data_IF_600528368639
#
_entry.id   IF_600528368639
#
_cell.length_a   1.000
_cell.length_b   1.000
_cell.length_c   1.000
_cell.angle_alpha   90.00
_cell.angle_beta   90.00
_cell.angle_gamma   90.00
#
_symmetry.space_group_name_H-M   'P 1'
#
loop_
_entity.id
_entity.type
_entity.pdbx_description
1 polymer ?
#
# COMPACT_ATOMS: atom_id res chain seq x y z
N UNK A 1 -12.22 16.68 11.32
CA UNK A 1 -12.93 15.89 10.87
C UNK A 1 -12.03 14.50 9.63
N UNK A 2 -11.36 15.67 8.95
CA UNK A 2 -10.44 15.18 7.20
C UNK A 2 -8.75 14.98 8.18
N UNK A 3 -8.55 15.04 9.56
CA UNK A 3 -7.39 15.04 9.68
C UNK A 3 -7.12 13.40 10.60
N UNK A 4 -8.41 12.81 11.29
CA UNK A 4 -8.47 11.90 12.03
C UNK A 4 -8.16 10.92 10.79
N UNK A 5 -9.24 10.85 9.93
CA UNK A 5 -9.42 9.93 8.59
C UNK A 5 -8.32 9.76 7.61
N UNK A 6 -6.81 10.88 8.07
CA UNK A 6 -6.09 10.43 7.07
C UNK A 6 -4.97 10.09 8.02
N UNK A 7 -4.83 10.48 9.43
CA UNK A 7 -4.20 9.50 10.58
C UNK A 7 -4.31 7.72 10.26
N UNK A 8 -5.85 7.51 10.13
CA UNK A 8 -6.21 5.83 10.22
C UNK A 8 -6.17 5.62 9.03
N UNK A 9 -5.69 6.05 7.55
CA UNK A 9 -4.96 5.72 6.24
C UNK A 9 -3.43 5.37 6.44
N UNK A 10 -2.62 6.40 7.07
CA UNK A 10 -1.40 6.18 7.15
C UNK A 10 -1.35 4.66 8.25
N UNK A 11 -1.96 4.92 8.99
CA UNK A 11 -1.69 3.47 10.20
C UNK A 11 -2.08 2.06 9.47
N UNK A 12 -3.03 2.33 8.42
CA UNK A 12 -3.75 1.45 7.92
C UNK A 12 -2.90 0.65 7.04
N UNK A 13 -1.99 1.75 6.00
CA UNK A 13 -1.01 1.73 5.34
C UNK A 13 0.35 0.82 5.90
N UNK A 14 0.49 1.16 6.67
CA UNK A 14 1.68 0.96 7.70
C UNK A 14 1.67 -0.65 7.97
N UNK A 15 0.57 -1.02 8.45
CA UNK A 15 -0.03 -2.60 8.27
C UNK A 15 0.21 -3.64 7.51
N UNK A 16 -0.39 -2.88 6.15
CA UNK A 16 -0.11 -3.47 5.28
C UNK A 16 1.54 -3.52 4.59
N UNK A 17 1.79 -2.53 4.97
CA UNK A 17 3.90 -2.62 4.01
C UNK A 17 3.95 -3.74 5.06
N UNK A 18 4.04 -4.11 7.04
CA UNK A 18 4.16 -4.93 7.30
C UNK A 18 3.85 -6.20 6.94
N UNK A 19 2.32 -6.53 6.34
CA UNK A 19 1.85 -7.59 5.73
C UNK A 19 2.62 -7.79 4.45
N UNK A 20 2.88 -6.98 3.82
CA UNK A 20 3.80 -7.17 2.45
C UNK A 20 5.24 -8.32 2.75
N UNK A 21 5.96 -7.57 3.69
CA UNK A 21 7.14 -7.79 4.24
C UNK A 21 7.24 -9.27 4.75
N UNK A 22 6.33 -9.60 5.06
CA UNK A 22 5.80 -11.33 5.65
C UNK A 22 5.14 -12.40 5.06
N UNK A 23 4.50 -11.63 3.72
CA UNK A 23 3.88 -12.73 2.50
C UNK A 23 5.07 -13.75 2.19
N UNK A 24 4.43 -14.82 1.87
CA UNK A 24 5.57 -15.84 1.75
C UNK A 24 5.35 -16.29 -0.10
N UNK A 25 4.68 -15.78 -0.83
CA UNK A 25 4.46 -15.59 -2.00
C UNK A 25 3.85 -14.99 -2.59
N UNK A 26 3.85 -14.54 -4.05
CA UNK A 26 3.68 -13.44 -4.81
C UNK A 26 2.40 -13.69 -5.07
N UNK A 27 1.47 -14.29 -4.92
CA UNK A 27 -0.15 -14.54 -5.01
C UNK A 27 -0.33 -12.99 -3.47
N UNK A 28 -0.25 -14.03 -2.41
CA UNK A 28 -0.39 -13.35 -0.79
C UNK A 28 0.48 -11.94 -1.21
N UNK A 29 1.45 -11.48 -1.40
CA UNK A 29 1.76 -10.05 -1.72
C UNK A 29 1.05 -9.43 -2.75
N UNK A 30 0.65 -9.81 -3.87
CA UNK A 30 0.05 -9.19 -4.87
C UNK A 30 -1.55 -8.94 -4.18
N UNK A 31 -2.10 -10.05 -3.18
CA UNK A 31 -3.21 -9.79 -2.84
C UNK A 31 -3.24 -8.34 -1.73
N UNK A 32 -1.96 -8.39 -0.87
CA UNK A 32 -1.89 -7.15 0.27
C UNK A 32 -1.35 -6.14 -0.67
N UNK A 33 -0.83 -6.06 -1.80
CA UNK A 33 -0.60 -5.21 -2.53
C UNK A 33 -1.95 -4.13 -3.11
N UNK A 34 -2.87 -5.41 -3.82
CA UNK A 34 -4.10 -4.70 -4.07
C UNK A 34 -5.25 -4.31 -2.96
N UNK A 35 -5.07 -4.74 -1.85
CA UNK A 35 -5.71 -3.71 -0.52
C UNK A 35 -5.19 -2.62 -0.01
N UNK A 36 -3.89 -2.41 -0.27
CA UNK A 36 -3.27 -1.08 -0.19
C UNK A 36 -3.92 -0.29 -1.10
N UNK A 37 -3.92 -0.43 -2.58
CA UNK A 37 -4.17 0.09 -3.63
C UNK A 37 -5.81 0.20 -4.05
N UNK A 38 -6.72 -0.55 -3.60
CA UNK A 38 -7.55 0.06 -3.56
C UNK A 38 -8.48 0.87 -1.87
N UNK A 39 -7.61 0.57 -1.21
CA UNK A 39 -7.52 1.97 0.35
C UNK A 39 -7.62 3.38 -0.43
N UNK A 40 -6.20 3.30 -0.70
CA UNK A 40 -5.67 4.40 -1.52
C UNK A 40 -6.54 5.35 -2.50
N UNK A 41 -7.38 4.33 -3.20
CA UNK A 41 -8.43 5.08 -4.35
C UNK A 41 -9.56 5.35 -3.64
N UNK A 42 -10.21 4.93 -2.81
CA UNK A 42 -11.00 4.91 -1.76
C UNK A 42 -10.73 6.48 -1.17
N UNK A 43 -9.93 6.69 -0.47
CA UNK A 43 -9.87 8.23 -0.07
C UNK A 43 -9.47 8.91 -0.76
N UNK A 44 -9.17 8.56 -1.90
CA UNK A 44 -8.92 9.58 -2.89
C UNK A 44 -9.98 10.02 -3.29
N UNK A 45 -11.07 9.34 -4.05
CA UNK A 45 -12.18 9.49 -4.10
C UNK A 45 -13.22 9.93 -3.07
N UNK A 46 -13.00 9.90 -2.22
CA UNK A 46 -13.81 10.87 -1.03
C UNK A 46 -13.13 11.85 -0.51
N UNK A 47 -11.75 12.37 -1.48
CA UNK A 47 -11.50 13.52 -0.44
C UNK A 47 -10.88 13.30 0.88
N UNK A 48 -10.34 12.09 1.28
CA UNK A 48 -9.69 11.84 2.48
C UNK A 48 -8.59 12.77 1.99
N UNK A 49 -8.10 12.34 1.28
CA UNK A 49 -6.38 12.62 0.76
C UNK A 49 -6.83 13.38 -0.96
N UNK A 50 -5.85 14.20 -1.41
CA UNK A 50 -5.56 14.82 -2.38
C UNK A 50 -5.00 14.28 -3.12
N UNK A 51 -4.82 14.60 -4.92
CA UNK A 51 -4.08 13.62 -5.70
C UNK A 51 -2.67 13.73 -5.68
N UNK A 52 -2.11 14.71 -4.44
CA UNK A 52 -0.95 15.00 -4.84
C UNK A 52 -0.12 13.54 -3.72
N UNK A 53 -1.18 13.94 -2.62
CA UNK A 53 -0.89 12.78 -1.45
C UNK A 53 -1.33 10.95 -1.91
N UNK A 54 -2.18 10.93 -2.80
CA UNK A 54 -2.68 9.82 -3.81
C UNK A 54 -1.38 9.25 -4.21
N UNK A 55 -1.00 10.13 -5.53
CA UNK A 55 0.49 9.87 -6.28
C UNK A 55 1.42 9.34 -5.63
N UNK A 56 1.90 10.32 -4.12
CA UNK A 56 2.83 9.62 -3.71
C UNK A 56 2.72 8.53 -3.00
N UNK A 57 1.49 8.25 -1.81
CA UNK A 57 1.23 6.46 -1.53
C UNK A 57 1.37 5.36 -2.53
N UNK A 58 0.72 5.44 -3.60
CA UNK A 58 1.10 4.62 -4.80
C UNK A 58 2.38 4.74 -5.63
N UNK A 59 3.63 5.81 -5.44
CA UNK A 59 4.21 5.38 -5.81
C UNK A 59 5.44 4.60 -4.19
N UNK A 60 5.38 4.89 -3.54
CA UNK A 60 5.93 4.22 -2.40
C UNK A 60 5.10 2.59 -2.25
N UNK A 61 4.35 2.38 -2.62
CA UNK A 61 3.55 1.41 -2.83
C UNK A 61 4.03 0.00 -3.63
N UNK A 62 3.82 0.48 -4.77
CA UNK A 62 4.91 0.25 -6.32
C UNK A 62 6.03 -0.06 -6.03
N UNK A 63 7.10 1.48 -5.44
CA UNK A 63 8.20 0.49 -5.06
C UNK A 63 9.19 -0.59 -4.02
N UNK A 64 8.33 -0.70 -2.91
CA UNK A 64 8.24 -0.96 -2.02
C UNK A 64 7.37 -2.68 -2.58
N UNK A 65 6.75 -2.77 -3.47
CA UNK A 65 5.84 -4.45 -4.26
C UNK A 65 7.33 -4.71 -4.98
N UNK A 66 7.80 -4.00 -6.07
CA UNK A 66 8.56 -4.44 -6.94
C UNK A 66 10.00 -5.01 -6.53
N UNK A 67 10.64 -4.52 -5.45
CA UNK A 67 11.56 -5.45 -4.29
C UNK A 67 11.10 -6.39 -3.77
N UNK A 68 9.76 -6.58 -2.95
CA UNK A 68 9.93 -7.52 -2.28
C UNK A 68 9.61 -9.00 -3.38
N UNK A 69 8.54 -8.38 -4.57
CA UNK A 69 8.29 -9.62 -5.78
C UNK A 69 9.82 -9.82 -6.20
N UNK A 70 10.79 -9.03 -6.57
CA UNK A 70 12.06 -9.65 -7.02
C UNK A 70 12.57 -10.56 -5.77
N UNK A 71 12.31 -10.41 -4.77
CA UNK A 71 13.24 -11.41 -3.63
C UNK A 71 12.53 -12.40 -3.83
N UNK A 72 10.73 -12.49 -3.82
CA UNK A 72 10.10 -13.86 -3.86
C UNK A 72 10.21 -14.63 -5.18
N UNK A 73 11.05 -14.13 -6.51
CA UNK A 73 10.69 -14.38 -7.46
C UNK A 73 11.61 -15.39 -8.07
N UNK A 74 13.34 -14.66 -7.41
CA UNK A 74 14.54 -14.94 -7.56
C UNK A 74 15.00 -14.86 -5.99
N UNK A 75 14.72 -16.36 -5.48
CA UNK A 75 15.32 -16.39 -4.15
C UNK A 75 16.91 -16.39 -4.53
N UNK A 76 17.82 -16.30 -2.92
CA UNK A 76 19.09 -17.12 -3.46
C UNK A 76 19.48 -17.57 -2.76
#
# INVERSE_FOLDING_TARGET
MMEINKAILENYLVDLYVQMSVSADIENLTQVRNMAFGVIQFCSRNGIIENCEHNKYIVTLNDTYAKLWIELKYPK
#
